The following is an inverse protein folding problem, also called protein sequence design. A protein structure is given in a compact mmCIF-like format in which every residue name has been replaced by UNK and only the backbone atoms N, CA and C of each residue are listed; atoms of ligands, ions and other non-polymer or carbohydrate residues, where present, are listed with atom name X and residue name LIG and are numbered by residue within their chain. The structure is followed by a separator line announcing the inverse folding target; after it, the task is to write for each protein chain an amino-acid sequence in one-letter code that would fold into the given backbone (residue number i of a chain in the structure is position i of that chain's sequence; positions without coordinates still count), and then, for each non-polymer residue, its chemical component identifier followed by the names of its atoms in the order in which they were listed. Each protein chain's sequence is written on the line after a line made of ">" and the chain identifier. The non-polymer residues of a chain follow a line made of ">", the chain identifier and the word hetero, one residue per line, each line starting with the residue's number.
data_IF_341076562850
#
_entry.id   IF_341076562850
#
_cell.length_a   1.000
_cell.length_b   1.000
_cell.length_c   1.000
_cell.angle_alpha   90.00
_cell.angle_beta   90.00
_cell.angle_gamma   90.00
#
_symmetry.space_group_name_H-M   'P 1'
#
loop_
_entity.id
_entity.type
_entity.pdbx_description
1 polymer ?
#
# COMPACT_ATOMS: atom_id res chain seq x y z
N UNK A 1 31.44 31.24 7.84
CA UNK A 1 30.57 31.23 8.64
C UNK A 1 29.48 29.89 7.33
N UNK A 2 29.30 28.76 8.20
CA UNK A 2 28.93 28.07 7.33
C UNK A 2 28.14 27.46 6.60
N UNK A 3 27.92 27.31 5.57
CA UNK A 3 27.10 26.79 4.20
C UNK A 3 26.02 25.92 4.88
N UNK A 4 24.94 25.67 5.03
CA UNK A 4 24.00 24.60 5.37
C UNK A 4 23.60 24.23 4.22
N UNK A 5 23.68 23.83 3.66
CA UNK A 5 22.60 22.72 2.64
C UNK A 5 21.78 22.03 3.16
N UNK A 6 20.53 21.67 2.57
CA UNK A 6 19.92 20.43 2.19
C UNK A 6 19.11 20.35 3.33
N UNK A 7 17.47 20.50 3.22
CA UNK A 7 16.27 19.26 3.63
C UNK A 7 15.77 18.87 2.57
N UNK A 8 16.23 17.89 1.44
CA UNK A 8 15.37 17.85 0.86
C UNK A 8 15.27 16.44 0.63
N UNK A 9 15.25 15.47 2.21
CA UNK A 9 15.17 14.42 2.35
C UNK A 9 14.20 13.43 2.65
N UNK A 10 12.54 14.53 2.76
CA UNK A 10 11.55 13.75 2.88
C UNK A 10 10.85 13.76 1.51
N UNK A 11 10.83 14.16 0.45
CA UNK A 11 10.24 13.82 -0.96
C UNK A 11 10.14 12.51 -2.12
N UNK A 12 12.06 11.93 -1.54
CA UNK A 12 12.65 11.25 -2.10
C UNK A 12 12.42 9.53 -2.07
N UNK A 13 11.61 9.34 -1.36
CA UNK A 13 11.43 7.89 -0.45
C UNK A 13 9.65 6.80 -0.69
N UNK A 14 8.77 7.98 -0.70
CA UNK A 14 7.51 7.98 -1.23
C UNK A 14 7.36 7.02 -2.63
N UNK A 15 8.22 7.55 -2.96
CA UNK A 15 8.58 6.75 -4.61
C UNK A 15 9.08 4.94 -4.92
N UNK A 16 9.86 4.19 -3.27
CA UNK A 16 9.79 3.08 -3.26
C UNK A 16 8.71 1.81 -3.19
N UNK A 17 7.68 2.40 -3.11
CA UNK A 17 6.44 1.02 -2.81
C UNK A 17 5.28 1.66 -3.68
N UNK A 18 5.18 3.36 -4.00
CA UNK A 18 3.90 3.36 -5.22
C UNK A 18 3.82 2.10 -6.06
N UNK A 19 2.45 0.99 -5.75
CA UNK A 19 2.57 0.35 -6.53
C UNK A 19 2.45 1.19 -8.10
N UNK A 20 2.54 0.49 -9.24
CA UNK A 20 2.29 0.92 -10.48
C UNK A 20 1.33 0.29 -11.18
N UNK A 21 0.46 0.31 -12.02
CA UNK A 21 -0.29 -0.84 -11.93
C UNK A 21 -0.29 -1.62 -13.54
N UNK A 22 1.11 -1.68 -13.76
CA UNK A 22 2.23 -2.94 -13.76
C UNK A 22 2.08 -3.97 -12.82
N UNK A 23 2.18 -3.89 -11.95
CA UNK A 23 2.87 -4.32 -10.23
C UNK A 23 1.95 -5.66 -10.36
N UNK A 24 1.97 -6.54 -10.50
CA UNK A 24 0.68 -7.75 -10.22
C UNK A 24 1.37 -8.57 -9.42
N UNK A 25 0.49 -8.74 -8.38
CA UNK A 25 0.36 -10.14 -7.81
C UNK A 25 -0.10 -10.92 -7.97
N UNK A 26 -0.26 -12.53 -8.52
CA UNK A 26 -0.76 -13.37 -9.49
C UNK A 26 -0.74 -14.40 -8.83
N UNK A 27 -0.30 -14.93 -7.45
CA UNK A 27 -0.47 -15.74 -6.95
C UNK A 27 -0.86 -15.52 -5.17
N UNK A 28 -0.94 -16.88 -4.36
CA UNK A 28 -1.15 -16.27 -3.18
C UNK A 28 0.26 -16.02 -2.60
N UNK A 29 0.95 -16.56 -2.62
CA UNK A 29 2.22 -17.03 -2.09
C UNK A 29 3.34 -15.50 -2.46
N UNK A 30 3.23 -15.09 -3.42
CA UNK A 30 3.10 -13.43 -4.13
C UNK A 30 2.19 -12.45 -2.69
N UNK A 31 1.05 -12.71 -2.58
CA UNK A 31 0.47 -11.76 -1.74
C UNK A 31 0.96 -12.10 -0.65
N UNK A 32 1.67 -13.18 -0.03
CA UNK A 32 1.89 -13.12 1.67
C UNK A 32 3.02 -12.73 0.78
N UNK A 33 3.98 -12.80 0.45
CA UNK A 33 5.45 -12.02 0.34
C UNK A 33 5.57 -10.17 0.27
N UNK A 34 4.37 -9.65 -0.65
CA UNK A 34 3.55 -8.62 -0.34
C UNK A 34 3.54 -8.19 0.97
N UNK A 35 2.70 -8.97 1.75
CA UNK A 35 2.06 -8.76 2.77
C UNK A 35 2.95 -8.77 4.04
N UNK A 36 3.83 -9.41 3.96
CA UNK A 36 5.10 -9.33 5.06
C UNK A 36 6.35 -8.61 4.32
N UNK A 37 6.24 -7.76 3.27
CA UNK A 37 7.27 -6.73 2.95
C UNK A 37 6.48 -5.16 3.60
N UNK A 38 5.64 -5.42 3.31
CA UNK A 38 4.65 -4.31 3.96
C UNK A 38 5.00 -4.40 5.79
N UNK A 39 4.82 -5.47 6.38
CA UNK A 39 5.14 -5.76 7.67
C UNK A 39 6.06 -5.31 8.15
N UNK A 40 7.01 -5.62 6.97
CA UNK A 40 8.72 -5.06 7.57
C UNK A 40 9.23 -3.95 7.27
N UNK A 41 8.61 -3.03 6.24
CA UNK A 41 8.72 -1.73 5.88
C UNK A 41 8.27 -1.00 7.10
N UNK A 42 6.54 -1.08 7.54
CA UNK A 42 6.13 -0.99 8.49
C UNK A 42 6.95 -0.81 10.18
N UNK A 43 7.63 -1.74 9.98
CA UNK A 43 8.09 -2.11 11.62
C UNK A 43 9.56 -1.50 11.34
N UNK A 44 9.98 -1.24 10.22
CA UNK A 44 11.53 -0.50 10.32
C UNK A 44 10.82 1.37 10.16
N UNK A 45 9.83 1.50 9.47
CA UNK A 45 9.97 2.81 9.24
C UNK A 45 8.36 3.28 9.42
N UNK A 46 7.76 2.53 9.86
CA UNK A 46 6.26 2.68 10.31
C UNK A 46 5.35 4.22 10.90
N UNK A 47 6.53 4.79 11.74
CA UNK A 47 6.70 6.15 12.18
C UNK A 47 6.78 7.25 10.44
N UNK A 48 7.37 6.88 9.78
CA UNK A 48 7.05 7.72 8.19
C UNK A 48 5.92 7.64 8.06
N UNK A 49 5.41 6.78 8.17
CA UNK A 49 3.83 6.50 7.30
C UNK A 49 2.73 7.47 7.67
N UNK A 50 2.02 7.95 7.05
CA UNK A 50 1.29 8.97 7.21
C UNK A 50 -0.19 8.31 7.78
N UNK A 51 -0.26 6.83 7.42
CA UNK A 51 -1.39 6.25 8.02
C UNK A 51 -0.65 4.89 9.26
N UNK A 52 -0.24 5.51 10.34
CA UNK A 52 0.40 4.39 10.73
C UNK A 52 -0.26 3.89 12.30
N UNK A 53 -1.52 4.26 12.12
CA UNK A 53 -2.56 3.27 13.25
C UNK A 53 -3.56 1.97 12.39
N UNK A 54 -4.05 1.27 12.88
CA UNK A 54 -4.94 -0.15 12.09
C UNK A 54 -6.21 0.86 11.53
N UNK A 55 -6.30 1.94 12.09
CA UNK A 55 -7.86 3.08 12.01
C UNK A 55 -7.55 3.36 10.87
N UNK A 56 -6.65 4.46 10.91
CA UNK A 56 -5.54 5.29 10.15
C UNK A 56 -5.52 4.28 8.52
N UNK A 57 -5.13 3.70 8.65
CA UNK A 57 -4.65 2.49 7.32
C UNK A 57 -5.96 2.10 7.19
N UNK A 58 -6.91 1.40 7.69
CA UNK A 58 -8.08 0.85 6.76
C UNK A 58 -9.13 2.03 6.48
N UNK A 59 -9.12 3.05 7.21
CA UNK A 59 -9.61 4.27 6.39
C UNK A 59 -9.30 4.52 5.48
N UNK A 60 -7.83 4.87 4.83
CA UNK A 60 -7.35 5.12 3.64
C UNK A 60 -7.22 4.45 2.69
N UNK A 61 -7.10 2.52 3.12
CA UNK A 61 -7.53 1.44 2.50
C UNK A 61 -8.99 1.44 1.96
N UNK A 62 -10.01 1.77 2.23
CA UNK A 62 -11.48 1.87 2.03
C UNK A 62 -11.47 3.38 0.93
N UNK A 63 -10.70 4.77 1.10
CA UNK A 63 -10.85 5.22 0.23
C UNK A 63 -10.22 5.17 -1.02
N UNK A 64 -9.05 4.39 -1.32
CA UNK A 64 -8.17 4.16 -2.28
C UNK A 64 -9.13 3.16 -2.55
N UNK A 65 -9.32 2.27 -1.93
CA UNK A 65 -10.50 1.19 -3.04
C UNK A 65 -11.44 1.61 -3.82
N UNK A 66 -12.06 2.56 -3.30
CA UNK A 66 -13.54 3.72 -3.32
C UNK A 66 -12.78 4.19 -4.99
N UNK A 67 -11.64 5.10 -5.01
CA UNK A 67 -11.01 6.01 -5.36
C UNK A 67 -10.09 5.42 -6.66
N UNK A 68 -10.18 3.81 -6.80
CA UNK A 68 -8.97 3.21 -7.79
C UNK A 68 -9.06 2.90 -8.88
N UNK A 69 -10.50 2.89 -9.24
CA UNK A 69 -10.94 2.64 -11.35
C UNK A 69 -10.18 4.35 -11.56
N UNK A 70 -10.58 5.22 -10.97
CA UNK A 70 -9.61 6.73 -11.22
C UNK A 70 -8.45 6.62 -11.41
N UNK A 71 -7.72 6.20 -10.68
CA UNK A 71 -6.30 5.93 -10.32
C UNK A 71 -6.05 4.87 -11.39
N UNK A 72 -6.26 4.05 -11.88
CA UNK A 72 -5.46 3.44 -12.92
C UNK A 72 -6.27 4.21 -14.38
N UNK A 73 -7.43 4.84 -14.53
CA UNK A 73 -7.03 5.57 -16.04
C UNK A 73 -6.26 6.86 -15.85
N UNK A 74 -5.78 6.82 -15.21
CA UNK A 74 -4.52 8.45 -14.93
C UNK A 74 -3.44 7.69 -15.48
N UNK A 75 -3.13 5.95 -15.69
CA UNK A 75 -2.50 5.30 -16.78
C UNK A 75 -2.99 4.41 -17.54
N UNK A 76 -4.13 5.19 -17.96
CA UNK A 76 -4.52 4.76 -19.48
C UNK A 76 -5.08 2.98 -19.21
N UNK A 77 -5.23 2.86 -18.08
CA UNK A 77 -6.05 1.39 -17.72
C UNK A 77 -6.84 1.23 -17.04
N UNK A 78 -7.50 0.20 -17.52
CA UNK A 78 -9.02 -0.58 -16.54
C UNK A 78 -8.34 -1.05 -15.69
N UNK A 79 -9.07 -1.26 -14.02
CA UNK A 79 -8.80 -1.92 -13.02
C UNK A 79 -9.40 -3.25 -13.33
N UNK A 80 -8.24 -4.21 -12.75
CA UNK A 80 -8.62 -5.48 -12.81
C UNK A 80 -10.24 -6.28 -12.67
N UNK A 81 -10.94 -6.38 -14.33
CA UNK A 81 -12.26 -6.74 -13.92
C UNK A 81 -12.34 -7.86 -12.77
N UNK A 82 -11.50 -8.76 -12.36
CA UNK A 82 -11.45 -10.14 -11.55
C UNK A 82 -11.00 -9.83 -10.21
N UNK A 83 -11.15 -8.95 -9.74
CA UNK A 83 -10.91 -8.54 -8.33
C UNK A 83 -11.59 -9.85 -7.51
N UNK A 84 -10.80 -10.21 -6.84
CA UNK A 84 -11.76 -11.62 -5.85
C UNK A 84 -11.77 -10.61 -4.38
N UNK A 85 -13.15 -9.57 -4.67
CA UNK A 85 -13.07 -8.81 -3.75
C UNK A 85 -13.98 -9.83 -1.93
N UNK A 86 -14.17 -11.24 -2.67
CA UNK A 86 -14.79 -11.74 -1.59
C UNK A 86 -13.65 -12.37 -1.02
N UNK A 87 -12.66 -12.94 -1.66
CA UNK A 87 -11.32 -13.13 -0.50
C UNK A 87 -10.80 -12.07 0.50
N UNK A 88 -10.29 -10.95 -0.79
CA UNK A 88 -10.22 -10.11 0.19
C UNK A 88 -10.64 -9.72 1.76
N UNK A 89 -12.08 -9.27 1.68
CA UNK A 89 -13.05 -9.25 2.55
C UNK A 89 -12.78 -10.31 3.71
N UNK A 90 -12.65 -11.36 3.41
CA UNK A 90 -12.22 -12.98 3.96
C UNK A 90 -10.76 -12.55 4.64
N UNK A 91 -9.99 -12.35 3.93
CA UNK A 91 -8.85 -12.36 4.56
C UNK A 91 -8.50 -11.51 5.50
N UNK A 92 -9.02 -10.11 5.25
CA UNK A 92 -8.93 -8.78 6.43
C UNK A 92 -9.57 -9.50 7.93
N UNK A 93 -11.14 -10.11 7.56
CA UNK A 93 -12.09 -10.71 8.67
C UNK A 93 -11.25 -11.85 9.20
N UNK A 94 -10.16 -12.63 8.74
CA UNK A 94 -9.63 -13.48 9.34
C UNK A 94 -8.05 -13.12 10.19
N UNK A 95 -7.92 -12.11 9.37
CA UNK A 95 -6.59 -11.20 10.40
C UNK A 95 -7.11 -10.85 11.54
N UNK A 96 -8.20 -10.47 11.85
CA UNK A 96 -8.81 -9.97 13.08
C UNK A 96 -8.76 -11.05 14.44
N UNK A 97 -8.38 -12.56 13.93
CA UNK A 97 -8.65 -13.98 15.05
C UNK A 97 -7.60 -14.88 14.76
N UNK A 98 -7.22 -14.86 13.72
CA UNK A 98 -6.16 -15.53 12.68
C UNK A 98 -4.72 -15.64 14.06
N UNK A 99 -4.26 -16.73 14.51
CA UNK A 99 -2.45 -16.30 15.18
C UNK A 99 -1.35 -17.18 14.43
#
# INVERSE_FOLDING_TARGET
>A
MEERRTSEGGARYFQSISPTPDDEVRSRDELVSFVEGLREDYLRRGHEWENQTLDSFLEALAAWVHASPGWYQNFGKEPPESGDWTFLARALQAATVYE
#
